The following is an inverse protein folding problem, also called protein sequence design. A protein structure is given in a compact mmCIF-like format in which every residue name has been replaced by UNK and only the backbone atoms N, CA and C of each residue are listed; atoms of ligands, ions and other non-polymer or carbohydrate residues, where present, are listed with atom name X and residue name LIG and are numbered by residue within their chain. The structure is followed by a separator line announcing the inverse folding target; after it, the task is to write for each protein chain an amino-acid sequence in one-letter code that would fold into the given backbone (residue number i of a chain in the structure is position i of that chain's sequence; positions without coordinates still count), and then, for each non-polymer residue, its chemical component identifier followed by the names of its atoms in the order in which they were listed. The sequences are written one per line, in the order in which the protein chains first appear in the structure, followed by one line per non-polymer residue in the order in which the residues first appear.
data_IF_253209106979
#
_entry.id   IF_253209106979
#
_cell.length_a   1.000
_cell.length_b   1.000
_cell.length_c   1.000
_cell.angle_alpha   90.00
_cell.angle_beta   90.00
_cell.angle_gamma   90.00
#
_symmetry.space_group_name_H-M   'P 1'
#
loop_
_entity.id
_entity.type
_entity.pdbx_description
1 polymer ?
#
# COMPACT_ATOMS: atom_id res chain seq x y z
N UNK A 1 15.22 10.39 4.97
CA UNK A 1 15.49 9.49 3.86
C UNK A 1 15.76 10.03 2.68
N UNK A 2 16.37 9.72 2.15
CA UNK A 2 17.16 10.41 0.55
C UNK A 2 16.00 10.02 -0.50
N UNK A 3 15.22 8.95 -0.19
CA UNK A 3 14.42 8.54 -1.22
C UNK A 3 12.56 8.53 -0.63
N UNK A 4 12.57 9.48 0.49
CA UNK A 4 11.16 9.39 1.24
C UNK A 4 10.99 8.34 2.64
N UNK A 5 10.13 8.30 3.07
CA UNK A 5 9.62 7.88 4.49
C UNK A 5 9.80 6.27 4.39
N UNK A 6 10.52 6.07 5.33
CA UNK A 6 10.47 4.61 5.33
C UNK A 6 9.16 3.69 6.33
N UNK A 7 9.09 2.19 5.77
CA UNK A 7 7.95 1.54 6.23
C UNK A 7 8.03 1.53 7.78
N UNK A 8 8.77 1.45 8.48
CA UNK A 8 9.44 1.85 9.68
C UNK A 8 8.82 3.31 10.64
N UNK A 9 9.01 4.19 9.42
CA UNK A 9 8.68 5.59 9.95
C UNK A 9 6.94 5.63 10.27
N UNK A 10 6.52 4.60 9.62
CA UNK A 10 4.97 4.91 9.30
C UNK A 10 4.16 3.54 10.46
N UNK A 11 4.63 2.41 10.68
CA UNK A 11 4.73 1.41 11.27
C UNK A 11 6.30 1.35 12.39
N UNK A 12 6.69 2.08 13.42
CA UNK A 12 7.84 1.70 13.66
C UNK A 12 8.18 0.25 14.36
N UNK A 13 7.06 -0.23 15.21
CA UNK A 13 7.44 -1.95 15.39
C UNK A 13 6.26 -2.24 15.12
N UNK A 14 6.52 -3.86 15.14
CA UNK A 14 5.48 -4.85 14.31
C UNK A 14 4.41 -4.82 15.34
N UNK A 15 3.15 -4.73 14.97
CA UNK A 15 1.98 -5.33 16.00
C UNK A 15 2.24 -6.81 16.89
N UNK A 16 1.46 -6.83 17.78
CA UNK A 16 1.82 -7.79 18.93
C UNK A 16 1.28 -9.16 18.31
N UNK A 17 2.19 -10.18 17.99
CA UNK A 17 1.43 -11.65 17.72
C UNK A 17 0.18 -11.92 17.69
N UNK A 18 -0.76 -12.23 17.09
CA UNK A 18 -2.34 -12.73 16.66
C UNK A 18 -2.88 -11.58 17.25
N UNK A 19 -2.24 -10.13 16.66
CA UNK A 19 -3.49 -9.14 17.05
C UNK A 19 -4.22 -9.33 15.56
N UNK A 20 -3.65 -9.33 14.36
CA UNK A 20 -4.48 -9.72 13.05
C UNK A 20 -4.75 -11.02 12.61
N UNK A 21 -5.84 -11.30 12.20
CA UNK A 21 -5.43 -13.01 11.48
C UNK A 21 -5.11 -12.67 10.40
N UNK A 22 -4.62 -14.14 9.54
CA UNK A 22 -3.95 -14.14 8.54
C UNK A 22 -4.63 -13.80 7.32
N UNK A 23 -4.55 -13.78 6.30
CA UNK A 23 -5.51 -13.55 4.90
C UNK A 23 -6.52 -14.76 4.72
N UNK A 24 -5.54 -15.84 5.57
CA UNK A 24 -6.81 -17.60 4.93
C UNK A 24 -7.23 -17.90 6.47
N UNK A 25 -7.18 -17.25 7.17
CA UNK A 25 -8.13 -16.45 8.66
C UNK A 25 -9.43 -15.69 8.35
N UNK A 26 -9.25 -14.42 8.16
CA UNK A 26 -9.92 -13.75 8.07
C UNK A 26 -10.45 -13.39 6.33
N UNK A 27 -9.81 -13.96 5.81
CA UNK A 27 -9.97 -13.55 4.37
C UNK A 27 -9.94 -12.64 3.32
N UNK A 28 -9.80 -12.29 2.05
CA UNK A 28 -9.88 -11.74 1.58
C UNK A 28 -10.35 -11.84 -0.07
N UNK A 29 -10.87 -10.42 -0.59
CA UNK A 29 -11.38 -10.56 -1.87
C UNK A 29 -10.29 -10.48 -2.70
N UNK A 30 -10.32 -12.14 -3.59
CA UNK A 30 -9.09 -12.47 -4.63
C UNK A 30 -8.73 -11.01 -5.13
N UNK A 31 -9.77 -10.36 -5.58
CA UNK A 31 -9.92 -8.87 -6.58
C UNK A 31 -9.32 -7.80 -5.80
N UNK A 32 -9.55 -7.61 -4.66
CA UNK A 32 -8.47 -6.87 -3.58
C UNK A 32 -6.99 -6.68 -4.18
N UNK A 33 -6.68 -8.54 -4.13
CA UNK A 33 -5.28 -8.26 -4.28
C UNK A 33 -4.66 -7.75 -5.73
N UNK A 34 -5.71 -8.22 -6.65
CA UNK A 34 -4.98 -7.73 -7.78
C UNK A 34 -5.53 -6.77 -8.16
N UNK A 35 -5.80 -5.42 -7.94
CA UNK A 35 -6.08 -4.27 -7.73
C UNK A 35 -4.73 -3.40 -7.29
N UNK A 36 -4.70 -4.05 -6.11
CA UNK A 36 -3.42 -3.52 -5.17
C UNK A 36 -2.11 -3.48 -5.56
N UNK A 37 -2.04 -5.30 -6.39
CA UNK A 37 -0.87 -5.34 -7.61
C UNK A 37 -0.97 -4.68 -8.75
N UNK A 38 -1.98 -4.29 -9.04
CA UNK A 38 -1.97 -3.84 -10.95
C UNK A 38 -1.77 -1.78 -10.29
N UNK A 39 -1.79 -1.70 -9.11
CA UNK A 39 -1.40 -0.12 -9.04
C UNK A 39 0.40 -0.21 -8.44
N UNK A 40 0.25 -1.19 -7.46
CA UNK A 40 1.99 -1.52 -7.36
C UNK A 40 2.83 -1.57 -8.90
N UNK A 41 2.59 -2.12 -9.71
CA UNK A 41 3.13 -2.37 -10.85
C UNK A 41 3.21 -1.13 -11.51
N UNK A 42 2.22 -0.19 -11.76
CA UNK A 42 2.02 1.29 -12.20
C UNK A 42 3.07 1.93 -11.39
N UNK A 43 3.21 1.78 -9.92
CA UNK A 43 3.98 2.82 -9.65
C UNK A 43 5.66 2.48 -10.03
N UNK A 44 6.10 0.46 -9.82
CA UNK A 44 6.71 0.17 -10.20
C UNK A 44 7.37 1.08 -11.97
N UNK A 45 6.56 1.39 -12.66
CA UNK A 45 6.95 1.46 -14.54
C UNK A 45 6.81 2.76 -14.61
N UNK A 46 6.18 3.63 -13.06
CA UNK A 46 6.62 5.56 -13.42
C UNK A 46 8.20 5.23 -13.12
N UNK A 47 8.42 4.75 -11.59
CA UNK A 47 9.83 4.74 -10.92
C UNK A 47 10.67 4.35 -12.10
N UNK A 48 10.49 3.12 -12.74
CA UNK A 48 11.88 2.65 -13.48
C UNK A 48 11.50 3.56 -15.14
N UNK A 49 10.86 4.06 -15.66
CA UNK A 49 10.92 4.92 -16.82
C UNK A 49 10.91 6.71 -16.23
N UNK A 50 11.04 6.66 -15.25
CA UNK A 50 10.70 8.45 -14.64
C UNK A 50 10.14 9.22 -14.91
N UNK A 51 8.92 8.77 -15.08
CA UNK A 51 7.24 9.19 -15.46
C UNK A 51 6.50 9.83 -15.01
N UNK A 52 6.05 10.51 -14.89
CA UNK A 52 4.67 11.23 -13.75
C UNK A 52 4.93 11.69 -12.51
N UNK A 53 4.14 11.34 -11.55
CA UNK A 53 4.56 11.70 -10.20
C UNK A 53 4.72 10.29 -9.16
N UNK A 54 5.24 9.84 -8.77
CA UNK A 54 5.03 8.18 -7.74
C UNK A 54 4.28 8.17 -6.89
N UNK A 55 3.96 7.47 -6.05
CA UNK A 55 3.33 7.36 -5.23
C UNK A 55 4.53 7.72 -3.13
N UNK A 56 5.64 8.02 -4.12
CA UNK A 56 7.23 8.42 -3.20
C UNK A 56 6.45 9.35 -1.65
N UNK A 57 5.94 8.77 -0.54
CA UNK A 57 5.80 9.78 0.49
C UNK A 57 4.19 9.90 0.88
N UNK A 58 3.69 8.66 0.38
CA UNK A 58 2.07 9.11 0.09
C UNK A 58 1.67 7.54 0.60
N UNK A 59 0.81 7.26 1.27
CA UNK A 59 0.19 5.59 1.77
C UNK A 59 -1.52 6.18 0.87
N UNK A 60 -1.23 5.29 -0.10
CA UNK A 60 -2.73 5.17 -0.86
C UNK A 60 -3.49 3.86 0.24
N UNK A 61 -4.83 4.55 0.62
CA UNK A 61 -5.40 3.28 0.83
C UNK A 61 -6.85 3.13 0.23
N UNK A 62 -7.03 2.16 -0.10
CA UNK A 62 -8.11 1.31 -1.18
C UNK A 62 -9.35 1.05 -0.77
N UNK A 63 -10.54 1.49 -0.48
CA UNK A 63 -11.99 0.78 0.02
C UNK A 63 -12.32 0.44 -0.91
N UNK A 64 -12.78 -1.27 -1.24
CA UNK A 64 -13.45 -2.14 -2.56
C UNK A 64 -14.98 -1.47 -2.16
N UNK A 65 -14.96 -1.72 -0.99
CA UNK A 65 -16.59 -1.68 -0.61
C UNK A 65 -17.66 -0.55 -1.02
N UNK A 66 -16.65 0.65 -0.65
CA UNK A 66 -17.43 1.75 -1.20
C UNK A 66 -16.79 2.43 -2.34
N UNK A 67 -15.74 1.78 -2.45
CA UNK A 67 -15.04 2.34 -4.05
C UNK A 67 -14.33 3.48 -3.80
N UNK A 68 -13.53 4.13 -2.88
CA UNK A 68 -12.62 4.82 -2.38
C UNK A 68 -11.44 4.64 -2.12
N UNK A 69 -10.84 5.77 -2.98
CA UNK A 69 -9.50 5.83 -2.84
C UNK A 69 -8.79 7.13 -2.02
N UNK A 70 -7.99 6.89 -1.04
CA UNK A 70 -7.41 8.01 -0.01
C UNK A 70 -6.07 8.01 0.10
N UNK A 71 -5.59 9.17 0.09
CA UNK A 71 -4.41 9.43 0.52
C UNK A 71 -3.89 10.51 1.21
N UNK A 72 -2.54 9.75 1.99
CA UNK A 72 -2.24 10.48 3.14
C UNK A 72 -0.76 10.70 3.10
N UNK A 73 0.01 11.71 3.79
CA UNK A 73 1.04 12.14 3.30
C UNK A 73 1.61 11.70 4.81
N UNK A 74 3.30 10.79 4.22
CA UNK A 74 3.86 10.16 5.18
C UNK A 74 4.93 10.60 5.53
#
# INVERSE_FOLDING_TARGET
SEHGPCYRCLYPEPPPPGMVPSCAEGGVLGVLCASVGSIQVTEAIKLLAGIGDPLVGRLMIYDALEMQYRQVKV
#
